data_IF_617631445265
#
_entry.id   IF_617631445265
#
_cell.length_a   1.000
_cell.length_b   1.000
_cell.length_c   1.000
_cell.angle_alpha   90.00
_cell.angle_beta   90.00
_cell.angle_gamma   90.00
#
_symmetry.space_group_name_H-M   'P 1'
#
loop_
_entity.id
_entity.type
_entity.pdbx_description
1 polymer ?
#
# COMPACT_ATOMS: atom_id res chain seq x y z
N UNK A 1 -6.83 -0.08 -0.79
CA UNK A 1 -6.92 0.32 -2.37
C UNK A 1 -8.24 1.59 -2.16
N UNK A 2 -7.98 2.75 -2.51
CA UNK A 2 -8.41 3.96 -2.48
C UNK A 2 -9.28 4.04 -3.05
N UNK A 3 -9.12 3.79 -4.68
CA UNK A 3 -9.95 3.26 -5.69
C UNK A 3 -11.94 3.47 -5.53
N UNK A 4 -11.43 2.26 -4.31
CA UNK A 4 -12.60 1.73 -3.82
C UNK A 4 -13.76 2.81 -3.11
N UNK A 5 -12.86 4.15 -2.81
CA UNK A 5 -14.08 5.17 -2.52
C UNK A 5 -14.74 5.85 -3.78
N UNK A 6 -13.97 5.83 -4.92
CA UNK A 6 -14.59 6.55 -6.47
C UNK A 6 -15.32 5.49 -6.94
N UNK A 7 -15.12 3.82 -6.15
CA UNK A 7 -16.09 2.82 -7.29
C UNK A 7 -17.50 2.93 -6.13
N UNK A 8 -17.58 3.35 -4.64
CA UNK A 8 -18.59 3.34 -4.37
C UNK A 8 -19.49 4.35 -4.20
N UNK A 9 -18.96 5.68 -4.57
CA UNK A 9 -19.43 6.75 -5.45
C UNK A 9 -20.01 6.96 -6.75
N UNK A 10 -19.70 5.90 -8.01
CA UNK A 10 -20.17 5.77 -8.61
C UNK A 10 -20.87 4.62 -9.36
N UNK A 11 -20.79 3.81 -8.66
CA UNK A 11 -21.71 2.39 -8.64
C UNK A 11 -22.64 2.60 -7.92
N UNK A 12 -22.71 2.62 -6.47
CA UNK A 12 -23.66 2.97 -5.59
C UNK A 12 -24.27 4.14 -4.74
N UNK A 13 -24.23 4.81 -5.61
CA UNK A 13 -24.10 6.20 -5.31
C UNK A 13 -25.25 6.72 -3.86
N UNK A 14 -26.17 5.90 -3.81
CA UNK A 14 -27.29 5.81 -2.57
C UNK A 14 -26.67 5.42 -1.65
N UNK A 15 -25.90 4.58 -1.78
CA UNK A 15 -24.79 3.87 -0.31
C UNK A 15 -23.92 5.20 0.57
N UNK A 16 -24.65 4.87 2.03
CA UNK A 16 -24.36 6.26 2.90
C UNK A 16 -23.27 5.48 3.33
N UNK A 17 -21.80 5.51 2.95
CA UNK A 17 -20.24 4.73 3.86
C UNK A 17 -19.74 6.15 4.00
N UNK A 18 -18.63 5.60 5.20
CA UNK A 18 -18.05 6.58 6.03
C UNK A 18 -16.92 5.91 6.19
N UNK A 19 -15.35 5.86 5.88
CA UNK A 19 -14.03 5.77 6.79
C UNK A 19 -13.94 6.33 8.02
N UNK A 20 -13.73 4.93 8.97
CA UNK A 20 -13.58 5.36 10.38
C UNK A 20 -12.01 5.66 10.26
N UNK A 21 -11.61 6.26 11.64
CA UNK A 21 -10.03 6.44 11.91
C UNK A 21 -9.41 5.09 12.00
N UNK A 22 -7.99 4.72 11.73
CA UNK A 22 -7.02 4.00 12.02
C UNK A 22 -7.50 3.55 13.31
N UNK A 23 -7.56 1.94 14.07
CA UNK A 23 -7.62 1.80 15.11
C UNK A 23 -6.35 1.78 16.24
N UNK A 24 -6.61 2.01 17.48
CA UNK A 24 -5.23 2.55 18.53
C UNK A 24 -4.95 1.19 19.81
N UNK A 25 -5.56 0.13 20.00
CA UNK A 25 -5.03 -0.32 20.79
C UNK A 25 -3.77 -0.49 21.42
N UNK A 26 -2.63 -0.90 20.13
CA UNK A 26 -1.18 -1.03 20.51
C UNK A 26 -0.46 -0.29 19.45
N UNK A 27 -0.32 -0.88 18.35
CA UNK A 27 -0.03 0.06 17.22
C UNK A 27 -0.89 0.57 16.41
N UNK A 28 -0.87 1.96 15.83
CA UNK A 28 -1.60 2.65 14.90
C UNK A 28 -1.41 1.98 13.24
N UNK A 29 -1.31 1.24 12.63
CA UNK A 29 -0.92 0.90 11.30
C UNK A 29 -1.82 0.44 10.54
N UNK A 30 -1.60 0.77 9.13
CA UNK A 30 -2.27 1.00 8.06
C UNK A 30 -0.84 0.01 7.05
N UNK A 31 -1.31 -1.23 5.95
CA UNK A 31 -0.79 -1.41 4.98
C UNK A 31 -0.67 -0.78 3.95
N UNK A 32 0.52 0.05 3.31
CA UNK A 32 0.61 0.67 2.06
C UNK A 32 1.22 0.16 1.62
N UNK A 33 1.13 0.41 0.19
CA UNK A 33 2.24 0.85 -1.10
C UNK A 33 2.65 1.36 -1.69
N UNK A 34 3.87 2.08 -2.24
CA UNK A 34 4.37 2.91 -3.48
C UNK A 34 4.55 2.23 -4.45
N UNK A 35 3.73 2.69 -5.19
CA UNK A 35 4.16 2.41 -6.87
C UNK A 35 5.37 3.82 -7.28
N UNK A 36 6.11 2.84 -7.71
CA UNK A 36 7.56 3.36 -8.33
C UNK A 36 7.99 3.78 -10.01
N UNK A 37 8.08 4.33 -10.57
CA UNK A 37 9.02 4.12 -11.40
C UNK A 37 10.32 3.59 -11.65
N UNK A 38 10.87 2.81 -12.46
CA UNK A 38 12.04 2.42 -12.55
C UNK A 38 12.55 2.37 -14.25
N UNK A 39 14.22 2.76 -14.62
CA UNK A 39 14.36 2.47 -15.74
C UNK A 39 14.97 0.89 -16.31
N UNK A 40 14.96 0.86 -17.16
CA UNK A 40 15.46 -1.03 -17.30
C UNK A 40 16.97 -0.39 -17.78
N UNK A 41 17.93 -1.13 -16.76
CA UNK A 41 19.24 -0.92 -17.27
C UNK A 41 19.87 -1.29 -18.45
N UNK A 42 19.23 -2.01 -19.49
CA UNK A 42 19.52 -2.52 -20.78
C UNK A 42 18.60 -1.18 -21.60
N UNK A 43 17.93 -0.22 -21.62
CA UNK A 43 17.23 1.09 -22.02
C UNK A 43 18.48 1.68 -22.91
N UNK A 44 18.12 1.15 -24.27
CA UNK A 44 18.71 2.10 -25.36
C UNK A 44 18.84 3.64 -25.09
N UNK A 45 17.57 4.33 -24.28
CA UNK A 45 17.23 6.07 -24.14
C UNK A 45 17.28 5.96 -22.58
N UNK A 46 17.99 5.41 -21.80
CA UNK A 46 17.84 5.94 -20.81
C UNK A 46 17.82 7.77 -20.07
N UNK A 47 18.89 8.46 -20.39
CA UNK A 47 18.18 9.99 -20.42
C UNK A 47 16.81 10.63 -20.96
N UNK A 48 16.14 10.13 -22.11
CA UNK A 48 14.94 10.38 -22.73
C UNK A 48 14.14 9.53 -21.57
N UNK A 49 13.82 8.55 -21.27
CA UNK A 49 13.23 8.34 -20.51
C UNK A 49 13.09 8.58 -19.17
N UNK A 50 14.53 9.05 -18.53
CA UNK A 50 14.69 10.23 -17.32
C UNK A 50 13.64 11.02 -17.40
N UNK A 51 14.39 12.25 -18.40
CA UNK A 51 13.34 13.34 -18.69
C UNK A 51 11.77 12.95 -18.86
N UNK A 52 11.05 11.58 -19.91
CA UNK A 52 9.47 11.18 -19.44
C UNK A 52 9.27 11.44 -18.02
N UNK A 53 10.34 10.43 -17.45
CA UNK A 53 9.89 10.33 -15.44
C UNK A 53 9.82 11.58 -14.69
N UNK A 54 10.67 12.76 -15.36
CA UNK A 54 10.56 14.21 -14.67
C UNK A 54 9.55 15.10 -15.13
N UNK A 55 8.66 14.50 -16.28
CA UNK A 55 7.62 15.14 -16.89
C UNK A 55 6.48 14.72 -16.24
N UNK A 56 6.44 13.52 -16.25
CA UNK A 56 5.40 12.65 -15.39
C UNK A 56 5.12 12.74 -13.96
N UNK A 57 6.44 12.60 -13.41
CA UNK A 57 6.13 12.97 -11.45
C UNK A 57 6.10 14.75 -11.28
N UNK A 58 5.92 15.54 -11.64
CA UNK A 58 6.12 17.19 -11.63
C UNK A 58 4.38 17.04 -11.27
N UNK A 59 4.62 18.65 -10.15
CA UNK A 59 3.55 18.57 -9.54
C UNK A 59 1.59 18.67 -10.08
N UNK A 60 1.87 19.14 -11.11
CA UNK A 60 0.55 19.21 -12.02
C UNK A 60 0.28 17.69 -12.57
N UNK A 61 1.00 17.40 -13.43
CA UNK A 61 0.66 15.82 -14.17
C UNK A 61 0.45 14.73 -12.52
N UNK A 62 1.20 14.84 -11.77
CA UNK A 62 1.17 14.00 -10.48
C UNK A 62 -0.03 14.48 -10.05
N UNK A 63 -0.73 15.42 -10.08
CA UNK A 63 -1.99 15.43 -8.99
C UNK A 63 -3.19 15.40 -10.03
N UNK A 64 -3.19 15.25 -11.29
CA UNK A 64 -4.25 15.06 -12.35
C UNK A 64 -4.23 13.77 -12.41
N UNK A 65 -2.84 12.89 -11.95
CA UNK A 65 -3.09 11.65 -12.12
C UNK A 65 -3.82 11.19 -10.85
N UNK A 66 -3.39 11.49 -9.77
CA UNK A 66 -3.81 11.78 -8.15
C UNK A 66 -5.47 11.38 -8.14
N UNK A 67 -5.37 12.50 -8.82
CA UNK A 67 -7.15 12.79 -8.69
C UNK A 67 -7.88 11.91 -9.66
N UNK A 68 -7.31 11.44 -10.45
CA UNK A 68 -8.30 10.71 -11.48
C UNK A 68 -8.45 9.16 -11.48
N UNK A 69 -7.22 9.04 -10.69
CA UNK A 69 -7.45 7.70 -9.76
C UNK A 69 -7.93 7.87 -8.43
N UNK A 70 -7.92 8.65 -7.70
CA UNK A 70 -7.99 8.89 -6.33
C UNK A 70 -7.48 7.72 -5.48
N UNK A 71 -6.00 8.37 -5.66
CA UNK A 71 -4.75 8.03 -5.22
C UNK A 71 -4.67 9.10 -4.25
N UNK A 72 -3.71 8.28 -2.88
CA UNK A 72 -2.78 8.98 -2.00
C UNK A 72 -1.37 9.55 -2.71
N UNK A 73 -0.93 10.59 -2.09
CA UNK A 73 -0.05 10.53 -2.99
C UNK A 73 1.44 10.50 -1.97
N UNK A 74 2.32 9.80 -2.49
CA UNK A 74 3.29 9.78 -1.68
C UNK A 74 4.28 11.00 -1.20
N UNK A 75 4.23 12.06 -1.96
CA UNK A 75 4.63 13.74 -1.71
C UNK A 75 3.57 14.05 -0.76
N UNK A 76 3.95 14.39 0.72
CA UNK A 76 3.22 14.67 1.73
C UNK A 76 3.08 16.07 1.14
N UNK A 77 4.01 16.75 0.86
CA UNK A 77 3.80 18.25 0.11
C UNK A 77 2.69 18.64 -0.78
N UNK A 78 2.40 17.36 -1.68
CA UNK A 78 0.69 17.54 -2.29
C UNK A 78 -0.73 17.32 -1.71
N UNK A 79 -0.64 17.04 0.02
CA UNK A 79 -1.50 17.02 0.63
C UNK A 79 -2.93 17.52 0.27
N UNK A 80 -2.27 18.36 0.57
CA UNK A 80 -3.54 20.12 0.71
C UNK A 80 -4.18 20.06 -0.85
N UNK A 81 -3.30 20.10 -1.32
CA UNK A 81 -3.80 20.41 -3.24
C UNK A 81 -4.59 19.28 -3.64
N UNK A 82 -4.67 18.03 -3.59
CA UNK A 82 -5.13 16.83 -3.60
C UNK A 82 -6.19 16.72 -3.18
N UNK A 83 -6.58 17.13 -1.54
CA UNK A 83 -7.71 17.48 -0.71
C UNK A 83 -8.92 18.50 -1.05
N UNK A 84 -7.82 19.42 -2.08
CA UNK A 84 -8.89 20.75 -2.34
C UNK A 84 -9.52 20.11 -3.85
N UNK A 85 -8.87 19.02 -4.78
CA UNK A 85 -9.71 18.55 -5.85
C UNK A 85 -10.29 17.02 -5.47
N UNK A 86 -9.94 16.42 -4.32
CA UNK A 86 -10.88 15.16 -3.99
C UNK A 86 -11.45 15.74 -2.69
N UNK A 87 -12.90 16.47 -2.74
CA UNK A 87 -13.16 17.11 -2.12
C UNK A 87 -14.12 15.95 -0.87
N UNK A 88 -14.37 14.48 -1.36
CA UNK A 88 -14.88 13.38 -0.25
C UNK A 88 -13.87 13.35 1.19
N UNK A 89 -14.63 13.39 1.86
CA UNK A 89 -14.70 13.62 3.57
C UNK A 89 -13.71 12.14 3.42
N UNK A 90 -14.46 10.70 2.73
CA UNK A 90 -13.70 9.69 3.00
C UNK A 90 -12.41 9.57 2.30
N UNK A 91 -12.34 10.23 1.34
CA UNK A 91 -10.60 10.75 0.67
C UNK A 91 -9.99 11.51 2.07
N UNK A 92 -10.25 12.07 2.59
CA UNK A 92 -9.58 13.15 3.43
C UNK A 92 -9.34 11.78 4.59
N UNK A 93 -9.83 11.53 5.22
CA UNK A 93 -9.78 10.47 6.66
C UNK A 93 -8.69 9.29 5.89
N UNK A 94 -8.52 8.66 4.34
CA UNK A 94 -7.68 8.00 3.48
C UNK A 94 -6.46 8.70 3.47
N UNK A 95 -6.01 9.66 2.96
CA UNK A 95 -5.07 11.20 3.53
C UNK A 95 -4.36 11.18 4.45
N UNK A 96 -5.41 11.14 5.36
CA UNK A 96 -4.64 11.56 7.31
C UNK A 96 -4.11 10.33 7.72
N UNK A 97 -5.09 9.17 7.36
CA UNK A 97 -4.92 7.92 7.88
C UNK A 97 -2.99 7.19 6.96
N UNK A 98 -2.75 7.67 5.91
CA UNK A 98 -1.49 7.27 5.51
C UNK A 98 -0.53 7.51 6.15
N UNK A 99 -0.51 8.22 6.69
CA UNK A 99 1.16 8.44 7.59
C UNK A 99 1.10 7.22 8.77
N UNK A 100 0.37 6.41 8.82
CA UNK A 100 0.48 5.25 9.24
C UNK A 100 0.62 3.88 8.54
N UNK A 101 0.91 4.24 7.79
CA UNK A 101 0.96 2.97 6.63
C UNK A 101 2.68 3.05 6.84
N UNK A 102 2.58 1.21 6.86
CA UNK A 102 3.80 0.90 6.85
C UNK A 102 3.73 -0.36 5.32
N UNK A 103 5.62 0.04 4.60
CA UNK A 103 5.48 -0.53 3.48
C UNK A 103 5.65 -2.21 3.83
N UNK A 104 5.18 -3.05 2.64
CA UNK A 104 5.87 -4.22 2.73
C UNK A 104 6.69 -4.77 3.18
N UNK A 105 7.46 -5.79 3.18
CA UNK A 105 9.05 -6.19 3.31
C UNK A 105 9.68 -5.87 1.73
N UNK A 106 10.45 -5.25 1.71
CA UNK A 106 11.29 -5.48 0.44
C UNK A 106 12.46 -5.89 -0.10
N UNK A 107 12.10 -6.83 0.99
CA UNK A 107 13.23 -8.08 0.83
C UNK A 107 13.10 -8.85 -0.44
N UNK A 108 13.87 -9.73 -1.08
CA UNK A 108 13.32 -10.36 -2.39
C UNK A 108 12.93 -11.68 -1.33
N UNK A 109 13.06 -12.00 -0.14
CA UNK A 109 12.71 -13.41 0.02
C UNK A 109 11.19 -12.85 0.76
N UNK A 110 10.20 -11.58 0.51
CA UNK A 110 8.97 -11.46 1.29
C UNK A 110 7.79 -12.07 0.19
N UNK A 111 8.19 -12.67 -0.64
CA UNK A 111 7.16 -13.25 -1.54
C UNK A 111 6.89 -14.52 -0.82
N UNK A 112 8.23 -15.46 0.11
CA UNK A 112 7.92 -16.53 0.41
C UNK A 112 7.01 -16.37 2.03
N UNK A 113 7.30 -14.80 2.90
CA UNK A 113 7.27 -14.87 4.13
C UNK A 113 5.58 -14.62 3.90
N UNK A 114 4.87 -13.76 3.27
CA UNK A 114 3.64 -13.71 3.00
C UNK A 114 2.57 -15.28 3.23
N UNK A 115 3.68 -15.90 2.06
CA UNK A 115 2.46 -17.14 1.92
C UNK A 115 2.74 -18.19 3.41
N UNK A 116 4.12 -18.37 4.19
CA UNK A 116 4.50 -18.70 5.83
C UNK A 116 2.96 -18.33 6.76
N UNK A 117 3.37 -16.99 6.68
CA UNK A 117 2.47 -16.21 8.04
C UNK A 117 0.42 -16.36 7.31
N UNK A 118 0.51 -16.27 6.11
CA UNK A 118 -1.43 -17.04 6.04
C UNK A 118 -1.41 -18.24 5.63
N UNK A 119 -0.47 -19.32 6.10
CA UNK A 119 -0.91 -20.50 6.62
C UNK A 119 -1.20 -20.55 8.35
N UNK A 120 -0.18 -20.22 9.01
CA UNK A 120 -0.02 -20.05 10.79
C UNK A 120 -1.27 -18.93 10.80
N UNK A 121 -1.60 -17.68 10.02
CA UNK A 121 -3.08 -16.91 10.63
C UNK A 121 -4.11 -18.31 10.12
N UNK A 122 -4.14 -18.94 9.61
CA UNK A 122 -5.11 -19.81 9.29
C UNK A 122 -5.12 -20.81 9.96
N UNK A 123 -4.21 -21.80 10.56
CA UNK A 123 -4.16 -23.13 11.89
C UNK A 123 -4.40 -22.11 12.78
N UNK A 124 -4.50 -21.10 13.00
CA UNK A 124 -4.33 -20.24 14.64
C UNK A 124 -5.98 -19.83 14.04
N UNK A 125 -6.74 -19.52 13.07
CA UNK A 125 -8.09 -19.20 13.27
C UNK A 125 -8.83 -20.39 13.21
N UNK A 126 -8.49 -21.59 12.57
CA UNK A 126 -9.33 -22.73 12.52
C UNK A 126 -8.79 -23.75 14.19
N UNK A 127 -7.71 -23.18 14.35
CA UNK A 127 -8.14 -23.67 16.43
C UNK A 127 -7.09 -25.16 16.04
N UNK A 128 -6.35 -25.42 14.76
CA UNK A 128 -5.78 -26.33 14.71
C UNK A 128 -4.49 -26.27 15.37
N UNK A 129 -3.83 -24.97 15.83
CA UNK A 129 -2.76 -25.12 16.21
C UNK A 129 -3.34 -23.47 16.82
N UNK A 130 -2.02 -23.31 18.28
CA UNK A 130 -2.57 -22.11 19.29
C UNK A 130 -1.27 -21.26 18.81
N UNK A 131 -1.72 -19.43 18.26
CA UNK A 131 -1.70 -18.63 18.01
C UNK A 131 0.18 -18.24 17.84
N UNK A 132 0.37 -18.47 18.68
CA UNK A 132 2.16 -18.89 19.07
C UNK A 132 2.70 -20.32 18.37
N UNK A 133 2.54 -20.70 18.57
CA UNK A 133 3.45 -22.22 17.67
C UNK A 133 3.28 -22.09 16.34
N UNK A 134 1.88 -21.60 16.12
CA UNK A 134 1.93 -21.51 14.40
C UNK A 134 2.69 -20.39 13.86
N UNK A 135 3.05 -19.53 14.76
CA UNK A 135 3.84 -18.17 14.01
C UNK A 135 5.05 -18.88 14.44
N UNK A 136 5.75 -19.48 15.42
CA UNK A 136 6.96 -20.23 15.76
C UNK A 136 7.29 -20.99 14.44
N UNK A 137 6.37 -21.87 14.25
CA UNK A 137 6.37 -23.00 12.99
C UNK A 137 6.98 -22.10 11.55
N UNK A 138 6.14 -20.99 11.24
CA UNK A 138 6.33 -19.94 10.44
C UNK A 138 7.34 -19.06 10.14
N UNK A 139 7.91 -18.81 11.57
CA UNK A 139 9.73 -18.34 11.50
C UNK A 139 10.29 -19.30 11.36
N UNK A 140 9.94 -20.35 11.87
CA UNK A 140 11.52 -21.51 11.44
C UNK A 140 11.98 -21.55 10.20
N UNK A 141 10.19 -21.75 9.19
CA UNK A 141 10.43 -22.14 7.85
C UNK A 141 10.97 -20.82 7.35
N UNK A 142 10.79 -19.55 7.62
CA UNK A 142 11.44 -18.66 6.97
C UNK A 142 12.86 -18.29 7.39
N UNK A 143 13.24 -18.71 8.22
CA UNK A 143 14.83 -18.26 8.55
C UNK A 143 15.53 -19.68 7.38
N UNK A 144 15.17 -21.00 7.57
CA UNK A 144 15.81 -21.87 6.33
C UNK A 144 15.69 -21.12 4.93
N UNK A 145 14.60 -20.54 4.88
CA UNK A 145 14.36 -20.12 3.36
C UNK A 145 15.53 -18.37 3.34
N UNK A 146 15.55 -17.43 4.20
CA UNK A 146 16.56 -16.84 4.56
C UNK A 146 17.96 -17.18 4.11
N UNK A 147 18.73 -18.69 4.95
CA UNK A 147 19.81 -18.77 4.87
C UNK A 147 19.98 -19.80 3.63
N UNK A 148 19.03 -19.91 3.05
CA UNK A 148 19.31 -21.09 2.19
C UNK A 148 19.25 -20.35 0.29
N UNK A 149 18.41 -19.48 0.42
CA UNK A 149 18.20 -18.86 -0.79
C UNK A 149 18.60 -17.39 -1.13
N UNK A 150 19.64 -16.97 -0.08
CA UNK A 150 19.65 -15.33 0.18
C UNK A 150 21.07 -15.45 0.93
#
# INVERSE_FOLDING_TARGET
>A
EQAFIKVIKTEYPDLDFRLGPVLKYKDQVTMGTVGGYGIFSQSKYPDAAAEWLLFFTNDQNQLDFLEYFYFISPRTSLDNSLKALITDPNFHVAVNASKYARDMVTHPASAYFMKEILVAVQEAVLHEKMAKDALDDAAEKMNIILETMF
#
